data_IF_074297890794
#
_entry.id   IF_074297890794
#
_cell.length_a   1.000
_cell.length_b   1.000
_cell.length_c   1.000
_cell.angle_alpha   90.00
_cell.angle_beta   90.00
_cell.angle_gamma   90.00
#
_symmetry.space_group_name_H-M   'P 1'
#
loop_
_entity.id
_entity.type
_entity.pdbx_description
1 polymer ?
#
# COMPACT_ATOMS: atom_id res chain seq x y z
N UNK A 1 8.87 4.22 19.75
CA UNK A 1 10.21 4.39 18.51
C UNK A 1 9.26 5.41 18.30
N UNK A 2 10.18 6.54 17.63
CA UNK A 2 9.24 7.22 16.40
C UNK A 2 9.92 7.00 15.23
N UNK A 3 10.99 6.29 14.93
CA UNK A 3 11.19 6.49 13.69
C UNK A 3 11.39 4.43 12.95
N UNK A 4 10.60 4.16 12.19
CA UNK A 4 10.69 3.14 11.65
C UNK A 4 12.21 2.25 11.36
N UNK A 5 13.07 2.87 10.44
CA UNK A 5 14.63 2.01 10.69
C UNK A 5 15.02 2.07 12.38
N UNK A 6 15.11 2.56 13.53
CA UNK A 6 14.98 2.19 14.70
C UNK A 6 14.65 1.24 14.93
N UNK A 7 13.18 1.09 14.45
CA UNK A 7 12.74 -0.35 15.07
C UNK A 7 13.26 -1.64 14.08
N UNK A 8 13.57 -1.81 13.17
CA UNK A 8 14.13 -2.66 12.40
C UNK A 8 16.03 -2.63 12.94
N UNK A 9 15.95 -1.78 13.87
CA UNK A 9 17.54 -1.91 14.56
C UNK A 9 17.43 -2.64 15.72
N UNK A 10 16.19 -1.89 16.63
CA UNK A 10 15.78 -2.71 17.96
C UNK A 10 15.29 -4.69 17.95
N UNK A 11 14.87 -4.67 16.85
CA UNK A 11 14.61 -5.82 16.39
C UNK A 11 15.68 -7.12 15.85
N UNK A 12 16.93 -6.44 14.93
CA UNK A 12 17.78 -6.88 14.83
C UNK A 12 18.75 -7.35 16.05
N UNK A 13 18.72 -6.76 16.92
CA UNK A 13 19.28 -7.20 18.31
C UNK A 13 18.28 -7.99 19.05
N UNK A 14 17.03 -7.64 19.84
CA UNK A 14 16.27 -7.77 20.50
C UNK A 14 15.83 -9.44 19.76
N UNK A 15 15.13 -10.00 19.14
CA UNK A 15 14.44 -10.95 17.98
C UNK A 15 15.44 -10.73 17.09
N UNK A 16 16.56 -10.98 16.78
CA UNK A 16 17.48 -11.45 16.01
C UNK A 16 16.92 -12.62 14.97
N UNK A 17 16.86 -13.41 15.60
CA UNK A 17 16.17 -15.09 14.34
C UNK A 17 14.85 -14.80 14.27
N UNK A 18 14.23 -13.56 14.38
CA UNK A 18 12.66 -14.04 14.17
C UNK A 18 12.81 -13.45 12.35
N UNK A 19 12.09 -14.89 11.96
CA UNK A 19 11.72 -14.46 10.50
C UNK A 19 10.74 -13.45 10.51
N UNK A 20 10.77 -12.36 10.07
CA UNK A 20 10.39 -10.99 9.72
C UNK A 20 9.18 -11.22 8.01
N UNK A 21 9.99 -12.08 7.34
CA UNK A 21 9.44 -12.13 5.86
C UNK A 21 9.97 -13.52 5.36
N UNK A 22 8.85 -13.90 4.03
CA UNK A 22 8.75 -15.06 3.81
C UNK A 22 8.18 -14.49 2.28
N UNK A 23 9.14 -15.05 1.39
CA UNK A 23 8.39 -14.36 -0.36
C UNK A 23 8.19 -16.31 -1.20
N UNK A 24 7.04 -16.23 -0.93
CA UNK A 24 7.11 -17.58 -2.18
C UNK A 24 6.99 -17.51 -3.46
N UNK A 25 6.93 -18.68 -4.50
CA UNK A 25 7.24 -18.19 -5.64
C UNK A 25 5.71 -18.86 -6.32
N UNK A 26 5.83 -19.31 -7.41
CA UNK A 26 4.63 -19.76 -7.85
C UNK A 26 4.32 -21.41 -8.06
N UNK A 27 5.11 -21.96 -7.46
CA UNK A 27 5.10 -23.19 -6.72
C UNK A 27 4.85 -23.21 -5.63
N UNK A 28 4.25 -22.32 -4.64
CA UNK A 28 4.34 -22.46 -3.12
C UNK A 28 5.52 -22.60 -2.34
N UNK A 29 6.45 -22.28 -3.12
CA UNK A 29 7.56 -22.92 -1.94
C UNK A 29 8.37 -21.63 -1.56
N UNK A 30 9.04 -21.54 -0.55
CA UNK A 30 9.98 -20.04 -0.14
C UNK A 30 10.61 -20.18 -0.90
N UNK A 31 10.84 -18.81 -1.96
CA UNK A 31 11.87 -18.91 -2.50
C UNK A 31 13.11 -17.65 -1.90
N UNK A 32 12.66 -17.21 -0.99
CA UNK A 32 13.68 -16.06 0.24
C UNK A 32 12.57 -15.99 1.80
N UNK A 33 14.02 -16.03 2.53
CA UNK A 33 13.18 -15.51 3.79
C UNK A 33 14.01 -14.67 4.77
N UNK A 34 13.65 -13.76 5.41
CA UNK A 34 14.74 -12.77 6.17
C UNK A 34 14.13 -12.75 7.25
N UNK A 35 15.17 -12.94 8.25
CA UNK A 35 15.05 -12.60 9.94
C UNK A 35 15.70 -11.22 9.82
N UNK A 36 15.26 -10.50 11.16
CA UNK A 36 15.50 -9.40 11.45
C UNK A 36 16.66 -8.86 11.04
N UNK A 37 17.80 -9.54 11.94
CA UNK A 37 18.94 -9.64 12.10
C UNK A 37 19.78 -9.75 10.13
N UNK A 38 19.08 -10.30 8.95
CA UNK A 38 19.56 -10.26 7.85
C UNK A 38 18.77 -9.06 7.25
N UNK A 39 17.90 -8.97 7.28
CA UNK A 39 17.41 -7.62 6.61
C UNK A 39 17.85 -6.03 7.38
N UNK A 40 18.59 -6.29 8.43
CA UNK A 40 19.42 -4.79 8.82
C UNK A 40 20.44 -5.14 8.19
N UNK A 41 21.11 -6.22 8.38
CA UNK A 41 22.84 -6.24 7.80
C UNK A 41 22.51 -6.41 6.07
N UNK A 42 21.42 -6.90 5.58
CA UNK A 42 21.53 -6.07 4.27
C UNK A 42 21.20 -4.81 3.59
N UNK A 43 20.03 -4.20 4.85
CA UNK A 43 19.82 -2.69 4.40
C UNK A 43 21.13 -2.08 4.80
N UNK A 44 22.46 -2.31 5.93
CA UNK A 44 23.56 -1.67 5.79
C UNK A 44 24.37 -1.88 4.70
N UNK A 45 24.67 -2.59 3.84
CA UNK A 45 24.90 -2.92 2.82
C UNK A 45 25.30 -1.95 1.91
N UNK A 46 23.69 -1.88 1.66
CA UNK A 46 22.88 -1.25 0.43
C UNK A 46 23.13 0.28 1.27
N UNK A 47 22.90 0.77 2.14
CA UNK A 47 23.61 1.90 2.73
C UNK A 47 24.81 2.27 2.37
N UNK A 48 25.48 1.33 2.24
CA UNK A 48 27.05 1.20 2.42
C UNK A 48 27.38 1.67 0.63
N UNK A 49 26.72 1.04 0.01
CA UNK A 49 26.75 1.45 -1.57
C UNK A 49 26.14 2.24 -2.23
N UNK A 50 25.20 3.13 -1.61
CA UNK A 50 24.66 4.25 -1.56
C UNK A 50 25.70 5.15 -1.53
N UNK A 51 26.24 5.22 -0.09
CA UNK A 51 27.50 6.52 -0.28
C UNK A 51 28.65 6.52 -0.82
N UNK A 52 29.41 4.90 -0.83
CA UNK A 52 31.04 4.90 -1.46
C UNK A 52 30.47 4.71 -3.02
N UNK A 53 29.98 3.80 -3.91
CA UNK A 53 29.59 4.35 -5.02
C UNK A 53 28.40 4.93 -5.79
N UNK A 54 27.19 5.37 -4.68
CA UNK A 54 26.23 6.35 -5.25
C UNK A 54 26.71 7.82 -4.80
N UNK A 55 27.30 7.88 -3.82
CA UNK A 55 27.38 9.25 -2.98
C UNK A 55 26.02 10.21 -3.07
N UNK A 56 25.40 9.42 -2.51
CA UNK A 56 24.14 10.33 -1.75
C UNK A 56 24.42 10.87 -0.94
N UNK A 57 23.75 12.06 -1.13
CA UNK A 57 23.99 12.97 0.57
C UNK A 57 22.40 12.66 1.35
N UNK A 58 22.29 13.04 2.09
CA UNK A 58 21.01 13.16 3.28
C UNK A 58 20.42 13.89 2.68
N UNK A 59 19.40 13.40 2.46
CA UNK A 59 17.53 14.38 1.57
C UNK A 59 17.44 13.52 0.13
N UNK A 60 18.87 13.26 -0.58
CA UNK A 60 18.72 12.88 -1.99
C UNK A 60 17.54 11.72 -2.18
N UNK A 61 16.81 11.80 -3.08
CA UNK A 61 16.39 11.02 -3.45
C UNK A 61 16.48 10.05 -4.58
N UNK A 62 16.38 8.42 -3.74
CA UNK A 62 16.62 7.62 -4.30
C UNK A 62 15.29 6.91 -4.86
N UNK A 63 15.27 6.20 -6.33
CA UNK A 63 15.01 5.79 -7.30
C UNK A 63 15.06 4.18 -7.01
N UNK A 64 13.51 3.57 -6.59
CA UNK A 64 13.96 1.85 -6.02
C UNK A 64 12.84 1.28 -7.15
N UNK A 65 13.39 1.07 -7.97
CA UNK A 65 12.99 -0.21 -9.30
C UNK A 65 13.30 -1.65 -8.77
N UNK A 66 12.35 -2.14 -8.16
CA UNK A 66 12.20 -3.67 -8.18
C UNK A 66 11.06 -3.79 -8.59
N UNK A 67 11.14 -5.63 -8.87
CA UNK A 67 9.85 -6.48 -9.03
C UNK A 67 9.35 -6.75 -7.26
N UNK A 68 7.97 -6.91 -7.09
CA UNK A 68 8.15 -7.33 -5.55
C UNK A 68 8.20 -8.37 -5.00
N UNK A 69 9.30 -8.03 -3.82
CA UNK A 69 10.20 -8.87 -3.12
C UNK A 69 11.03 -8.44 -2.12
N UNK A 70 11.66 -9.09 -1.32
CA UNK A 70 12.81 -8.94 -0.50
C UNK A 70 14.07 -7.73 -0.31
N UNK A 71 14.06 -7.76 -1.54
CA UNK A 71 15.10 -6.75 -2.12
C UNK A 71 14.98 -5.39 -2.29
N UNK A 72 13.44 -4.94 -2.94
CA UNK A 72 12.74 -3.78 -2.41
C UNK A 72 12.95 -3.17 -0.90
N UNK A 73 12.40 -4.20 -0.10
CA UNK A 73 12.59 -4.05 1.42
C UNK A 73 13.95 -3.20 1.97
N UNK A 74 14.66 -4.46 1.87
CA UNK A 74 15.84 -4.18 1.79
C UNK A 74 16.36 -2.71 1.65
N UNK A 75 16.47 -2.03 0.11
CA UNK A 75 16.88 -1.03 -0.23
C UNK A 75 16.10 -0.33 0.59
N UNK A 76 15.07 -0.11 0.64
CA UNK A 76 14.29 0.97 1.26
C UNK A 76 14.85 1.67 2.62
N UNK A 77 14.93 0.62 3.44
CA UNK A 77 15.59 0.65 4.55
C UNK A 77 16.95 1.07 4.09
N UNK A 78 17.66 0.80 3.67
CA UNK A 78 19.10 0.54 3.14
C UNK A 78 19.16 2.82 3.06
N UNK A 79 18.14 3.30 2.06
CA UNK A 79 18.16 4.59 2.07
C UNK A 79 17.89 5.53 3.58
N UNK A 80 16.69 4.75 4.25
CA UNK A 80 16.64 5.54 6.01
C UNK A 80 18.44 5.40 6.37
N UNK A 81 18.81 4.75 6.29
CA UNK A 81 20.21 4.48 7.37
C UNK A 81 20.97 5.15 6.59
N UNK A 82 20.64 6.12 5.42
CA UNK A 82 21.84 7.28 5.31
C UNK A 82 20.96 8.61 4.94
N UNK A 83 19.97 8.63 5.32
CA UNK A 83 18.82 9.38 5.37
C UNK A 83 18.13 10.20 3.74
N UNK A 84 18.74 9.51 2.81
CA UNK A 84 18.12 9.04 1.47
C UNK A 84 16.50 8.76 1.63
N UNK A 85 15.81 9.26 0.67
CA UNK A 85 14.03 9.56 0.58
C UNK A 85 14.14 8.65 -0.71
N UNK A 86 13.79 7.56 -0.41
CA UNK A 86 13.59 6.33 -1.24
C UNK A 86 11.93 6.43 -1.73
N UNK A 87 11.57 5.98 -3.27
CA UNK A 87 11.22 6.87 -4.17
C UNK A 87 10.37 4.96 -4.95
N UNK A 88 9.53 4.50 -4.25
CA UNK A 88 9.48 3.01 -4.99
C UNK A 88 8.58 3.15 -6.04
N UNK A 89 9.30 2.63 -7.15
CA UNK A 89 8.57 2.65 -8.62
C UNK A 89 8.51 0.85 -8.80
N UNK A 90 7.25 0.78 -9.67
CA UNK A 90 6.94 -0.38 -10.45
C UNK A 90 8.22 -0.09 -11.36
N UNK A 91 8.65 -1.71 -11.66
CA UNK A 91 9.37 -1.98 -12.73
C UNK A 91 8.67 -1.66 -14.15
N UNK A 92 9.58 -1.80 -15.50
CA UNK A 92 8.60 -1.42 -16.53
C UNK A 92 8.65 -2.79 -16.91
N UNK A 93 7.19 -3.43 -17.43
CA UNK A 93 6.63 -4.70 -17.74
C UNK A 93 7.65 -5.07 -18.92
N UNK A 94 8.12 -6.10 -19.15
CA UNK A 94 8.77 -6.32 -20.30
C UNK A 94 8.35 -6.34 -21.58
N UNK A 95 6.84 -7.39 -22.09
CA UNK A 95 6.39 -7.51 -22.99
C UNK A 95 5.54 -5.94 -23.29
N UNK A 96 5.72 -4.85 -23.29
CA UNK A 96 4.53 -3.63 -23.04
C UNK A 96 5.39 -2.27 -22.52
N UNK A 97 7.17 -2.76 -22.80
CA UNK A 97 8.02 -1.52 -22.30
C UNK A 97 7.38 -0.21 -22.70
N UNK A 98 7.24 -0.04 -24.31
CA UNK A 98 7.08 1.61 -24.83
C UNK A 98 5.74 1.87 -24.37
N UNK A 99 4.47 0.92 -23.54
CA UNK A 99 4.04 1.73 -22.74
C UNK A 99 4.41 2.27 -21.06
N UNK A 100 4.91 1.48 -20.93
CA UNK A 100 5.05 1.34 -18.77
C UNK A 100 6.20 1.90 -18.71
N UNK A 101 7.39 2.28 -19.43
CA UNK A 101 8.50 2.84 -19.47
C UNK A 101 8.64 4.03 -19.31
N UNK A 102 7.57 4.21 -19.72
CA UNK A 102 7.78 6.04 -20.31
C UNK A 102 7.08 6.77 -18.97
N UNK A 103 6.48 5.96 -17.98
CA UNK A 103 5.60 6.07 -16.80
C UNK A 103 6.61 5.95 -15.80
N UNK A 104 7.59 4.71 -15.48
CA UNK A 104 8.64 4.45 -14.66
C UNK A 104 9.39 6.02 -14.76
N UNK A 105 10.00 6.65 -16.17
CA UNK A 105 10.89 7.32 -16.22
C UNK A 105 9.89 8.63 -15.47
N UNK A 106 8.90 9.15 -16.30
CA UNK A 106 8.21 10.18 -15.69
C UNK A 106 8.33 10.50 -13.90
N UNK A 107 8.10 9.50 -13.21
CA UNK A 107 8.32 8.92 -11.90
C UNK A 107 9.71 9.32 -11.57
N UNK A 108 10.66 8.73 -12.11
CA UNK A 108 12.15 9.20 -11.83
C UNK A 108 12.33 10.60 -12.05
N UNK A 109 11.82 11.30 -12.98
CA UNK A 109 11.70 12.60 -13.17
C UNK A 109 11.29 13.52 -12.27
N UNK A 110 9.84 13.10 -12.19
CA UNK A 110 9.05 13.85 -11.22
C UNK A 110 9.99 13.87 -9.51
N UNK A 111 9.89 12.88 -8.95
CA UNK A 111 10.92 12.62 -8.02
C UNK A 111 12.13 13.53 -7.85
N UNK A 112 13.02 13.83 -9.16
CA UNK A 112 13.88 14.27 -9.12
C UNK A 112 15.02 13.43 -8.66
N UNK A 113 15.00 11.98 -8.44
CA UNK A 113 15.93 11.21 -7.95
C UNK A 113 17.11 11.32 -8.79
N UNK A 114 18.08 11.54 -7.92
CA UNK A 114 19.47 11.74 -8.06
C UNK A 114 20.42 10.20 -8.77
N UNK A 115 19.38 9.52 -7.45
CA UNK A 115 20.13 7.61 -7.83
C UNK A 115 19.11 6.83 -8.47
N UNK A 116 19.28 5.72 -9.09
CA UNK A 116 18.02 4.69 -9.37
C UNK A 116 18.92 3.31 -9.01
N UNK A 117 18.42 2.95 -8.28
CA UNK A 117 18.90 1.60 -7.49
C UNK A 117 17.57 0.52 -7.73
N UNK A 118 18.82 -0.50 -8.44
CA UNK A 118 17.63 -1.67 -8.65
C UNK A 118 18.31 -3.20 -8.81
N UNK A 119 17.91 -4.40 -9.11
CA UNK A 119 18.62 -5.65 -9.39
C UNK A 119 19.14 -5.38 -10.99
N UNK A 120 19.94 -6.75 -10.85
CA UNK A 120 20.43 -6.75 -12.22
C UNK A 120 19.20 -7.16 -13.07
N UNK A 121 18.75 -7.86 -13.00
CA UNK A 121 17.67 -8.31 -14.10
C UNK A 121 16.97 -7.38 -14.27
N UNK A 122 16.43 -6.12 -13.77
CA UNK A 122 15.43 -4.51 -14.45
C UNK A 122 16.61 -3.91 -14.96
N UNK A 123 17.80 -3.48 -14.25
CA UNK A 123 18.94 -2.90 -15.11
C UNK A 123 19.31 -3.24 -16.47
N UNK A 124 19.19 -4.51 -16.52
CA UNK A 124 19.14 -5.25 -17.89
C UNK A 124 18.35 -4.62 -18.77
N UNK A 125 16.74 -5.14 -18.11
CA UNK A 125 15.90 -4.27 -19.13
C UNK A 125 15.18 -3.22 -19.63
N UNK A 126 16.15 -2.27 -18.52
CA UNK A 126 16.07 -0.86 -18.68
C UNK A 126 16.88 -0.19 -19.36
N UNK A 127 18.62 -1.10 -19.53
CA UNK A 127 19.65 -0.56 -20.65
C UNK A 127 19.30 -1.72 -21.91
N UNK A 128 18.07 -2.45 -22.44
CA UNK A 128 17.45 -3.46 -23.50
C UNK A 128 17.92 -2.29 -24.51
N UNK A 129 17.72 -3.18 -25.46
CA UNK A 129 18.09 -2.05 -26.89
C UNK A 129 16.52 -1.84 -27.19
N UNK A 130 15.55 -2.54 -26.55
CA UNK A 130 14.02 -2.29 -26.65
C UNK A 130 13.53 -0.94 -26.08
N UNK A 131 14.30 -1.08 -25.07
CA UNK A 131 14.21 0.15 -24.04
C UNK A 131 14.66 1.47 -24.59
N UNK A 132 15.89 1.27 -25.17
CA UNK A 132 16.51 2.54 -25.72
C UNK A 132 15.89 3.23 -27.29
N UNK A 133 15.17 2.18 -27.38
CA UNK A 133 14.29 2.46 -28.76
C UNK A 133 12.94 3.84 -28.21
N UNK A 134 12.88 3.57 -26.84
CA UNK A 134 11.70 4.26 -26.12
C UNK A 134 11.99 5.93 -25.71
N UNK A 135 13.50 5.29 -24.69
CA UNK A 135 13.90 6.33 -24.08
C UNK A 135 15.41 6.41 -24.40
N UNK A 136 16.25 7.21 -24.38
CA UNK A 136 17.63 7.25 -24.35
C UNK A 136 18.07 6.25 -22.97
N UNK A 137 19.14 5.48 -23.11
CA UNK A 137 19.85 4.95 -21.88
C UNK A 137 20.66 6.06 -21.09
N UNK A 138 21.14 6.73 -21.82
CA UNK A 138 21.91 8.34 -21.28
C UNK A 138 21.01 8.72 -20.23
N UNK A 139 19.66 8.76 -20.21
CA UNK A 139 18.70 10.22 -19.75
C UNK A 139 18.40 9.00 -18.18
N UNK A 140 18.95 8.33 -17.89
CA UNK A 140 18.85 7.58 -16.33
C UNK A 140 19.94 8.57 -15.82
N UNK A 141 19.58 8.73 -14.77
CA UNK A 141 20.55 9.16 -13.10
C UNK A 141 21.30 7.53 -13.11
N UNK A 142 22.44 8.27 -12.46
CA UNK A 142 23.43 6.95 -11.69
C UNK A 142 22.50 5.97 -11.43
N UNK A 143 22.82 4.64 -11.88
CA UNK A 143 22.20 2.89 -11.68
C UNK A 143 22.95 2.65 -11.02
N UNK A 144 23.20 2.19 -9.46
CA UNK A 144 23.69 0.77 -8.89
C UNK A 144 22.84 -0.23 -8.57
N UNK A 145 23.48 -1.01 -8.76
CA UNK A 145 23.34 -2.93 -8.74
C UNK A 145 23.43 -3.47 -7.29
N UNK A 146 22.26 -3.91 -6.58
CA UNK A 146 22.15 -4.31 -5.11
C UNK A 146 22.85 -5.68 -5.31
N UNK A 147 23.24 -6.26 -6.47
CA UNK A 147 23.86 -7.62 -6.59
C UNK A 147 25.40 -7.37 -6.51
N UNK A 148 25.90 -6.04 -6.94
CA UNK A 148 27.44 -5.92 -6.65
C UNK A 148 27.25 -5.16 -5.33
N UNK A 149 27.08 -5.43 -4.21
CA UNK A 149 27.45 -4.73 -2.78
C UNK A 149 28.41 -4.65 -1.70
N UNK A 150 29.00 -3.93 -1.77
CA UNK A 150 30.14 -4.19 -0.56
C UNK A 150 29.83 -4.81 0.53
N UNK A 151 30.95 -5.80 0.93
CA UNK A 151 30.54 -6.23 1.88
C UNK A 151 31.34 -5.34 3.38
N UNK A 152 31.49 -4.32 3.22
CA UNK A 152 31.52 -3.84 4.87
C UNK A 152 30.16 -2.99 5.23
N UNK A 153 29.90 -2.80 6.50
CA UNK A 153 29.10 -2.09 7.28
C UNK A 153 29.32 -0.85 7.13
N UNK A 154 27.73 -0.77 7.70
CA UNK A 154 27.65 1.39 7.08
C UNK A 154 28.18 1.40 8.72
N UNK A 155 29.47 2.23 9.01
CA UNK A 155 30.12 2.71 10.03
C UNK A 155 28.83 3.45 10.85
N UNK A 156 28.05 4.86 10.38
CA UNK A 156 27.05 5.17 11.08
C UNK A 156 26.01 5.23 10.37
N UNK A 157 24.94 4.92 11.19
CA UNK A 157 23.55 4.90 10.73
C UNK A 157 23.25 6.70 10.59
N UNK A 158 22.29 7.04 9.75
CA UNK A 158 21.64 7.95 9.91
C UNK A 158 20.06 7.91 11.06
N UNK A 159 20.66 9.32 11.48
CA UNK A 159 19.15 9.53 12.54
C UNK A 159 18.52 11.03 12.17
N UNK A 160 17.87 10.95 11.78
CA UNK A 160 16.77 12.17 11.26
C UNK A 160 16.83 12.90 12.25
N UNK A 161 16.90 13.72 12.34
CA UNK A 161 16.31 15.42 13.33
C UNK A 161 15.54 15.41 14.21
N UNK A 162 14.99 15.01 13.05
CA UNK A 162 13.20 15.21 13.73
C UNK A 162 12.10 14.38 12.88
N UNK A 163 10.69 13.92 13.79
CA UNK A 163 10.02 13.12 12.58
C UNK A 163 9.11 13.82 11.62
N UNK A 164 9.02 14.88 11.76
CA UNK A 164 8.56 15.70 10.71
C UNK A 164 9.24 15.35 9.04
N UNK A 165 10.50 15.14 9.02
CA UNK A 165 11.63 15.19 7.97
C UNK A 165 10.45 14.02 6.98
N UNK A 166 11.01 13.74 5.61
CA UNK A 166 10.63 12.96 4.81
C UNK A 166 10.97 11.15 5.00
N UNK A 167 10.23 10.60 5.40
CA UNK A 167 10.67 8.91 5.25
C UNK A 167 10.88 8.37 3.82
N UNK A 168 9.71 9.06 3.26
CA UNK A 168 9.60 8.64 1.60
C UNK A 168 8.67 9.67 0.56
N UNK A 169 8.63 9.12 -0.75
CA UNK A 169 7.95 9.99 -1.36
C UNK A 169 6.77 8.36 -2.17
N UNK A 170 5.54 8.77 -1.93
CA UNK A 170 4.70 8.02 -2.73
C UNK A 170 3.83 8.51 -4.20
N UNK A 171 4.06 7.65 -5.20
CA UNK A 171 3.94 8.00 -6.38
C UNK A 171 2.77 7.04 -6.70
N UNK A 172 1.49 7.91 -7.32
CA UNK A 172 0.86 6.97 -8.18
C UNK A 172 0.31 7.69 -9.11
N UNK A 173 -0.38 6.84 -10.26
CA UNK A 173 -0.87 7.76 -11.14
C UNK A 173 -2.37 7.73 -11.01
N UNK A 174 -3.16 8.55 -11.22
CA UNK A 174 -4.69 8.60 -10.94
C UNK A 174 -5.44 7.83 -11.74
N UNK A 175 -6.69 7.54 -11.65
CA UNK A 175 -7.80 7.22 -12.81
C UNK A 175 -7.99 7.90 -14.00
N UNK A 176 -7.41 9.25 -14.15
CA UNK A 176 -7.26 10.40 -14.70
C UNK A 176 -6.25 10.76 -16.10
N UNK A 177 -5.43 9.71 -15.52
CA UNK A 177 -3.58 9.34 -15.98
C UNK A 177 -2.87 10.24 -15.13
N UNK A 178 -3.03 11.27 -14.66
CA UNK A 178 -2.11 12.32 -13.55
C UNK A 178 -1.34 11.63 -12.43
N UNK A 179 0.09 11.84 -12.90
CA UNK A 179 1.16 11.34 -11.51
C UNK A 179 1.32 12.65 -10.46
N UNK A 180 0.44 12.08 -9.38
CA UNK A 180 0.59 12.76 -7.67
C UNK A 180 2.02 12.08 -7.46
N UNK A 181 2.85 12.62 -6.73
CA UNK A 181 3.69 12.29 -5.09
C UNK A 181 3.09 12.55 -4.45
N UNK A 182 3.23 11.84 -3.21
CA UNK A 182 3.02 12.73 -1.92
C UNK A 182 4.31 12.59 -1.12
N UNK A 183 3.95 13.62 0.31
CA UNK A 183 5.44 13.67 1.29
C UNK A 183 4.73 12.79 2.46
N UNK A 184 5.50 11.57 2.45
CA UNK A 184 5.35 10.55 3.96
C UNK A 184 6.67 11.13 4.67
N UNK A 185 5.61 11.95 5.99
CA UNK A 185 6.96 12.07 6.89
C UNK A 185 7.36 10.75 7.73
N UNK A 186 8.30 10.34 8.87
CA UNK A 186 8.60 9.47 9.69
C UNK A 186 7.63 10.07 10.74
N UNK A 187 6.92 10.53 11.24
CA UNK A 187 5.48 10.55 11.92
C UNK A 187 4.32 10.00 11.90
N UNK A 188 4.25 10.44 10.36
CA UNK A 188 3.05 9.90 9.85
C UNK A 188 2.57 8.56 9.44
N UNK A 189 4.21 7.72 9.16
CA UNK A 189 4.61 6.11 8.40
C UNK A 189 4.65 5.67 9.98
N UNK A 190 5.27 6.11 11.43
CA UNK A 190 5.16 5.31 12.67
C UNK A 190 3.50 5.52 12.86
N UNK A 191 2.47 6.39 13.11
CA UNK A 191 1.22 7.14 13.61
C UNK A 191 0.72 6.02 12.46
N UNK A 192 0.84 5.50 11.23
CA UNK A 192 -0.02 4.55 10.46
C UNK A 192 0.14 3.54 11.13
N UNK A 193 1.05 2.90 10.74
CA UNK A 193 1.38 1.20 11.54
C UNK A 193 1.12 1.36 13.18
N UNK A 194 0.86 1.96 13.78
CA UNK A 194 0.65 2.01 15.27
C UNK A 194 -1.24 1.96 15.19
N UNK A 195 -1.65 2.70 14.11
CA UNK A 195 -3.08 2.61 13.44
C UNK A 195 -3.63 1.45 13.39
N UNK A 196 -2.94 0.76 12.29
CA UNK A 196 -2.87 -0.35 11.86
C UNK A 196 -2.67 -1.28 12.74
N UNK A 197 -1.84 -1.97 13.26
CA UNK A 197 -1.10 -2.65 14.76
C UNK A 197 -2.70 -2.25 15.96
N UNK A 198 -2.88 -1.74 16.22
CA UNK A 198 -4.05 -1.57 16.80
C UNK A 198 -5.61 -2.02 16.13
N UNK A 199 -5.91 -1.68 15.24
CA UNK A 199 -7.11 -2.16 14.57
C UNK A 199 -6.79 -3.21 13.72
N UNK A 200 -6.03 -3.51 13.05
CA UNK A 200 -5.87 -5.17 12.58
C UNK A 200 -4.93 -6.61 14.06
N UNK A 201 -5.30 -5.68 15.07
CA UNK A 201 -4.49 -6.42 16.76
C UNK A 201 -3.00 -7.59 16.03
N UNK A 202 -2.12 -6.56 15.62
CA UNK A 202 -0.81 -6.98 14.51
C UNK A 202 -0.25 -7.25 15.97
N UNK A 203 0.66 -8.17 16.70
CA UNK A 203 1.94 -8.96 17.48
C UNK A 203 2.37 -10.26 16.57
N UNK A 204 3.83 -9.97 17.60
CA UNK A 204 5.11 -11.23 16.54
C UNK A 204 4.76 -12.84 16.47
N UNK A 205 3.64 -13.28 16.90
CA UNK A 205 2.53 -14.48 16.68
C UNK A 205 2.00 -14.16 15.84
N UNK A 206 1.39 -13.18 15.04
CA UNK A 206 0.46 -13.37 13.72
C UNK A 206 1.60 -13.49 12.37
N UNK A 207 0.83 -14.17 12.01
CA UNK A 207 1.12 -14.61 10.07
C UNK A 207 -0.01 -13.47 9.36
N UNK A 208 0.64 -12.92 8.15
CA UNK A 208 0.07 -11.35 7.65
C UNK A 208 0.17 -12.53 5.69
N UNK A 209 -0.93 -12.52 5.18
CA UNK A 209 -0.35 -12.89 3.73
C UNK A 209 -0.92 -11.68 3.05
N UNK A 210 -0.04 -11.21 2.22
CA UNK A 210 0.03 -10.38 1.70
C UNK A 210 0.10 -10.70 0.01
N UNK A 211 -0.94 -10.60 -1.01
CA UNK A 211 -0.81 -10.27 -2.31
C UNK A 211 -1.48 -9.52 -2.80
N UNK A 212 -0.44 -8.23 -3.25
CA UNK A 212 -1.12 -7.21 -3.71
C UNK A 212 0.70 -6.67 -4.09
N UNK A 213 0.55 -5.58 -5.07
CA UNK A 213 1.85 -4.54 -5.48
C UNK A 213 2.11 -3.78 -4.05
N UNK A 214 3.70 -3.77 -3.35
CA UNK A 214 4.15 -3.05 -2.34
C UNK A 214 4.68 -0.92 -3.24
N UNK A 215 4.16 -0.87 -4.36
CA UNK A 215 4.65 0.15 -5.15
C UNK A 215 3.75 1.79 -4.37
N UNK A 216 3.25 1.73 -3.84
CA UNK A 216 2.39 2.93 -3.57
C UNK A 216 1.17 2.97 -2.61
N UNK A 217 0.36 4.30 -1.46
CA UNK A 217 -0.32 3.56 -0.63
C UNK A 217 0.02 2.59 0.51
N UNK A 218 -1.68 2.18 1.22
CA UNK A 218 -1.62 1.36 1.56
C UNK A 218 -1.14 -0.44 1.27
N UNK A 219 -0.77 -0.40 -0.15
CA UNK A 219 0.30 -1.67 -0.35
C UNK A 219 1.57 -1.16 0.04
N UNK A 220 2.04 -0.40 0.01
CA UNK A 220 3.43 -0.10 0.17
C UNK A 220 3.62 -0.92 1.73
N UNK A 221 2.56 0.39 2.23
CA UNK A 221 2.89 0.50 4.24
C UNK A 221 2.95 -0.96 4.46
N UNK A 222 1.66 -2.02 3.95
CA UNK A 222 2.08 -3.58 4.41
C UNK A 222 3.08 -3.94 4.13
N UNK A 223 3.79 -3.95 2.87
CA UNK A 223 4.78 -4.79 2.55
C UNK A 223 6.18 -4.43 3.48
N UNK A 224 6.06 -2.97 3.71
CA UNK A 224 7.61 -2.45 3.81
C UNK A 224 7.70 -2.16 5.52
N UNK A 225 6.59 -1.57 5.84
CA UNK A 225 6.17 -0.87 7.14
C UNK A 225 5.87 -1.54 8.29
N UNK A 226 4.40 -2.26 7.84
CA UNK A 226 3.82 -2.97 9.32
C UNK A 226 4.00 -4.01 10.00
N UNK A 227 5.09 -5.08 9.09
CA UNK A 227 5.78 -6.16 10.09
C UNK A 227 7.13 -5.54 10.61
N UNK A 228 7.63 -4.71 9.97
CA UNK A 228 8.41 -3.93 10.97
C UNK A 228 8.31 -3.39 12.27
N UNK A 229 7.07 -2.66 12.64
CA UNK A 229 6.56 -1.91 13.35
C UNK A 229 5.88 -3.23 14.34
N UNK A 230 5.19 -3.75 14.14
CA UNK A 230 4.28 -4.60 14.53
C UNK A 230 5.26 -6.13 15.39
N UNK A 231 6.08 -6.36 14.66
CA UNK A 231 6.77 -7.70 14.43
C UNK A 231 6.59 -8.99 13.77
N UNK A 232 4.97 -8.72 13.27
CA UNK A 232 4.17 -10.06 12.64
C UNK A 232 5.07 -10.48 11.76
N UNK A 233 4.95 -11.77 11.30
CA UNK A 233 5.80 -12.27 9.89
C UNK A 233 4.63 -12.04 8.78
N UNK A 234 4.99 -11.30 7.65
CA UNK A 234 4.28 -10.99 6.20
C UNK A 234 4.49 -12.26 5.43
N UNK A 235 4.32 -13.30 5.01
CA UNK A 235 3.99 -14.15 3.86
C UNK A 235 3.42 -13.51 2.37
N UNK A 236 4.62 -13.29 2.14
CA UNK A 236 4.82 -11.96 0.53
C UNK A 236 4.60 -12.84 -0.45
N UNK A 237 3.22 -12.41 -1.28
CA UNK A 237 3.13 -12.96 -2.39
C UNK A 237 3.04 -12.18 -3.78
N UNK A 238 3.75 -12.00 -4.76
CA UNK A 238 3.46 -11.41 -5.86
C UNK A 238 2.96 -11.81 -6.79
N UNK A 239 2.17 -10.42 -7.12
CA UNK A 239 0.73 -10.82 -8.04
C UNK A 239 0.76 -11.72 -9.49
N UNK A 240 2.30 -11.54 -9.62
CA UNK A 240 2.65 -11.95 -10.90
C UNK A 240 3.14 -13.91 -10.83
N UNK A 241 3.54 -14.44 -9.66
CA UNK A 241 3.38 -16.00 -9.28
C UNK A 241 1.25 -16.52 -9.39
N UNK A 242 1.17 -15.28 -8.99
CA UNK A 242 -0.34 -15.96 -9.21
C UNK A 242 -1.27 -15.65 -10.32
N UNK A 243 -0.94 -15.31 -11.16
CA UNK A 243 -0.94 -15.02 -12.68
C UNK A 243 -0.35 -16.07 -13.20
N UNK A 244 0.73 -17.08 -13.03
CA UNK A 244 1.03 -18.20 -13.41
C UNK A 244 0.54 -19.47 -12.17
N UNK A 245 0.00 -19.12 -11.50
CA UNK A 245 -0.75 -20.20 -10.31
C UNK A 245 -1.39 -19.63 -9.48
N UNK A 246 -2.74 -19.27 -10.14
CA UNK A 246 -3.97 -18.40 -9.20
C UNK A 246 -4.01 -19.41 -8.27
N UNK A 247 -4.12 -20.91 -7.96
CA UNK A 247 -4.36 -21.26 -5.75
C UNK A 247 -3.37 -20.69 -5.17
N UNK A 248 -2.36 -20.12 -5.72
CA UNK A 248 -1.35 -20.20 -4.87
C UNK A 248 -1.45 -19.32 -3.41
N UNK A 249 -2.16 -18.37 -3.90
CA UNK A 249 -2.45 -16.84 -2.29
C UNK A 249 -3.57 -17.92 -1.60
N UNK A 250 -4.36 -18.55 -2.04
CA UNK A 250 -5.43 -19.11 -1.03
C UNK A 250 -4.58 -20.66 -0.67
N UNK A 251 -4.01 -21.28 -1.22
CA UNK A 251 -3.25 -22.45 -1.08
C UNK A 251 -1.98 -22.01 0.41
N UNK A 252 -1.68 -20.65 0.26
CA UNK A 252 -0.16 -20.53 1.32
C UNK A 252 -1.40 -20.01 2.18
N UNK A 253 -2.50 -19.17 2.32
CA UNK A 253 -3.46 -18.77 3.44
C UNK A 253 -3.87 -20.00 4.02
N UNK A 254 -4.20 -20.92 3.60
CA UNK A 254 -4.62 -22.76 4.23
C UNK A 254 -3.48 -22.97 4.78
N UNK A 255 -2.28 -22.78 3.82
CA UNK A 255 -0.99 -24.01 4.88
C UNK A 255 -0.54 -23.36 6.05
N UNK A 256 -0.30 -21.91 6.25
CA UNK A 256 0.14 -20.82 7.03
C UNK A 256 -1.34 -20.82 8.20
N UNK A 257 -2.15 -21.28 7.90
CA UNK A 257 -3.62 -21.01 8.80
C UNK A 257 -3.25 -19.70 9.07
N UNK A 258 -3.57 -18.61 7.82
CA UNK A 258 -3.67 -17.10 8.07
C UNK A 258 -5.03 -16.93 8.26
N UNK A 259 -4.81 -15.61 9.59
CA UNK A 259 -6.15 -15.21 9.32
C UNK A 259 -6.28 -14.00 8.67
N UNK A 260 -5.60 -13.03 8.96
CA UNK A 260 -5.25 -11.63 8.16
C UNK A 260 -4.63 -11.95 7.19
N UNK A 261 -5.45 -11.73 5.66
CA UNK A 261 -4.92 -11.89 4.15
C UNK A 261 -5.40 -10.09 4.17
N UNK A 262 -4.52 -9.76 2.85
CA UNK A 262 -4.59 -8.29 1.73
C UNK A 262 -4.45 -9.17 0.44
N UNK A 263 -5.28 -8.48 -0.33
CA UNK A 263 -4.92 -8.76 -1.53
C UNK A 263 -5.75 -7.21 -2.52
N UNK A 264 -5.33 -7.09 -4.25
CA UNK A 264 -5.65 -6.57 -4.92
C UNK A 264 -7.18 -7.18 -5.57
N UNK A 265 -7.89 -6.10 -5.99
CA UNK A 265 -9.08 -6.11 -7.10
C UNK A 265 -8.72 -7.50 -8.05
N UNK A 266 -7.70 -7.50 -8.67
CA UNK A 266 -6.93 -7.82 -9.83
C UNK A 266 -6.67 -9.01 -9.36
N UNK A 267 -5.58 -9.71 -7.84
CA UNK A 267 -5.57 -10.75 -7.50
C UNK A 267 -6.98 -11.48 -7.27
N UNK A 268 -7.88 -10.94 -6.49
CA UNK A 268 -9.50 -11.32 -6.41
C UNK A 268 -10.10 -11.90 -7.84
N UNK A 269 -9.82 -11.05 -8.87
CA UNK A 269 -9.94 -11.69 -9.71
C UNK A 269 -9.58 -12.56 -10.58
N UNK A 270 -8.22 -12.67 -10.37
CA UNK A 270 -7.11 -13.80 -10.99
C UNK A 270 -7.98 -14.87 -10.74
N UNK A 271 -7.50 -15.37 -9.21
CA UNK A 271 -8.54 -16.32 -8.56
C UNK A 271 -9.62 -16.27 -8.83
N UNK A 272 -10.82 -15.75 -9.00
CA UNK A 272 -12.16 -16.08 -9.01
C UNK A 272 -12.39 -16.39 -10.26
N UNK A 273 -11.55 -16.24 -11.70
CA UNK A 273 -11.58 -16.72 -12.68
C UNK A 273 -10.76 -17.93 -13.05
N UNK A 274 -9.42 -17.75 -12.60
CA UNK A 274 -8.85 -18.98 -12.85
C UNK A 274 -8.99 -20.43 -11.59
N UNK A 275 -9.84 -20.25 -10.69
CA UNK A 275 -10.28 -21.73 -9.83
C UNK A 275 -11.74 -21.88 -9.83
N UNK A 276 -12.52 -21.12 -11.03
CA UNK A 276 -14.44 -21.27 -10.70
C UNK A 276 -14.58 -22.42 -10.89
N UNK A 277 -14.04 -23.66 -11.60
CA UNK A 277 -13.80 -24.95 -12.03
C UNK A 277 -13.48 -26.26 -10.79
N UNK A 278 -12.31 -25.67 -10.25
CA UNK A 278 -11.17 -26.41 -9.86
C UNK A 278 -11.27 -26.31 -7.62
N UNK A 279 -12.70 -25.80 -7.38
CA UNK A 279 -13.18 -25.39 -6.44
C UNK A 279 -12.93 -26.92 -5.45
N UNK A 280 -13.27 -28.14 -6.02
CA UNK A 280 -13.57 -29.32 -5.83
C UNK A 280 -12.35 -29.69 -5.69
N UNK A 281 -11.16 -29.55 -6.85
CA UNK A 281 -10.08 -30.00 -6.67
C UNK A 281 -8.98 -29.88 -5.56
N UNK A 282 -9.11 -28.87 -5.42
CA UNK A 282 -8.54 -27.45 -3.96
C UNK A 282 -9.14 -27.90 -2.82
N UNK A 283 -10.00 -28.42 -2.60
CA UNK A 283 -10.89 -29.04 -1.48
C UNK A 283 -10.27 -30.13 -0.74
N UNK A 284 -10.52 -31.63 -1.84
CA UNK A 284 -9.68 -32.60 -2.16
C UNK A 284 -8.31 -32.81 -1.90
N UNK A 285 -7.40 -31.65 -2.52
CA UNK A 285 -5.91 -31.35 -1.65
C UNK A 285 -5.89 -30.98 -0.19
N UNK A 286 -7.00 -30.15 0.55
CA UNK A 286 -7.35 -30.48 1.69
C UNK A 286 -6.47 -28.78 2.10
N UNK A 287 -7.15 -27.64 1.17
CA UNK A 287 -7.04 -26.39 1.21
C UNK A 287 -8.15 -25.52 2.14
N UNK A 288 -7.94 -25.32 2.90
CA UNK A 288 -9.38 -24.85 3.91
C UNK A 288 -8.86 -23.38 4.05
N UNK A 289 -9.83 -22.69 3.98
CA UNK A 289 -9.86 -21.18 4.41
C UNK A 289 -10.83 -21.06 5.79
N UNK A 290 -10.68 -21.39 6.78
CA UNK A 290 -11.71 -21.61 7.91
C UNK A 290 -10.87 -20.49 8.76
N UNK A 291 -10.09 -20.54 8.44
CA UNK A 291 -8.95 -19.92 9.44
C UNK A 291 -8.63 -18.31 9.19
N UNK A 292 -9.30 -17.85 7.71
CA UNK A 292 -9.60 -16.33 7.49
C UNK A 292 -10.97 -15.77 7.73
N UNK A 293 -10.38 -14.76 9.13
CA UNK A 293 -11.33 -13.81 9.56
C UNK A 293 -11.71 -12.83 8.52
N UNK A 294 -10.34 -12.01 8.26
CA UNK A 294 -10.31 -10.57 7.32
C UNK A 294 -9.30 -11.08 6.08
N UNK A 295 -10.34 -10.82 5.09
CA UNK A 295 -9.78 -10.52 3.78
C UNK A 295 -9.91 -9.60 3.23
N UNK A 296 -9.12 -8.40 3.28
CA UNK A 296 -9.26 -6.93 2.88
C UNK A 296 -8.76 -6.70 1.88
N UNK A 297 -9.68 -6.19 0.68
CA UNK A 297 -9.26 -5.84 -0.17
C UNK A 297 -8.52 -4.52 -0.80
N UNK A 298 -7.52 -4.09 -0.80
CA UNK A 298 -6.92 -3.10 -0.96
C UNK A 298 -6.91 -2.14 -2.52
N UNK A 299 -7.72 -1.49 -2.13
CA UNK A 299 -8.04 -0.29 -3.76
C UNK A 299 -8.21 1.04 -3.02
N UNK A 300 -8.26 1.92 -4.09
CA UNK A 300 -8.34 3.38 -4.07
C UNK A 300 -9.64 4.14 -4.96
N UNK A 301 -10.45 2.92 -4.79
CA UNK A 301 -11.78 2.78 -5.75
C UNK A 301 -13.14 2.10 -5.29
N UNK A 302 -14.49 2.63 -5.77
CA UNK A 302 -15.38 2.53 -4.93
C UNK A 302 -15.42 0.59 -5.15
N UNK A 303 -15.84 -0.14 -3.74
CA UNK A 303 -16.28 -1.38 -3.58
C UNK A 303 -16.92 -1.97 -4.55
N UNK A 304 -16.25 -3.25 -5.50
CA UNK A 304 -16.25 -4.13 -6.45
C UNK A 304 -17.47 -4.99 -5.88
N UNK A 305 -18.79 -4.79 -5.41
CA UNK A 305 -19.58 -5.36 -5.07
C UNK A 305 -19.93 -6.72 -5.26
N UNK A 306 -20.08 -7.35 -6.93
CA UNK A 306 -19.98 -8.08 -7.66
C UNK A 306 -18.71 -8.94 -7.52
N UNK A 307 -17.60 -8.62 -7.46
CA UNK A 307 -16.74 -9.46 -7.80
C UNK A 307 -16.82 -9.54 -6.50
N UNK A 308 -16.52 -9.06 -5.15
CA UNK A 308 -16.61 -9.48 -3.84
C UNK A 308 -17.27 -10.75 -3.50
N UNK A 309 -18.86 -10.69 -3.99
CA UNK A 309 -19.97 -11.49 -3.78
C UNK A 309 -19.85 -13.11 -4.56
N UNK A 310 -19.18 -13.00 -5.53
CA UNK A 310 -18.74 -14.09 -6.69
C UNK A 310 -17.67 -14.32 -5.87
N UNK A 311 -16.41 -13.87 -5.72
CA UNK A 311 -15.50 -14.40 -5.04
C UNK A 311 -15.61 -15.83 -3.49
N UNK A 312 -16.69 -14.79 -2.70
CA UNK A 312 -16.98 -15.33 -1.39
C UNK A 312 -18.04 -16.57 -1.72
N UNK A 313 -18.70 -16.37 -2.29
CA UNK A 313 -19.85 -17.44 -2.94
C UNK A 313 -19.07 -19.11 -3.10
N UNK A 314 -18.16 -18.64 -4.00
CA UNK A 314 -17.24 -19.41 -4.59
C UNK A 314 -16.19 -20.02 -3.36
N UNK A 315 -15.63 -19.58 -2.96
CA UNK A 315 -14.94 -19.93 -1.56
C UNK A 315 -15.02 -20.41 -0.16
N UNK A 316 -16.70 -20.26 -0.66
CA UNK A 316 -17.40 -20.59 0.91
C UNK A 316 -17.11 -22.22 0.88
N UNK A 317 -17.00 -22.89 -0.30
CA UNK A 317 -16.68 -24.30 0.06
C UNK A 317 -15.29 -24.66 0.65
N UNK A 318 -14.61 -24.08 0.62
CA UNK A 318 -13.36 -24.35 1.32
C UNK A 318 -12.78 -23.85 2.33
N UNK A 319 -14.71 -22.68 3.46
CA UNK A 319 -14.84 -22.64 4.29
C UNK A 319 -14.27 -20.98 4.99
N UNK A 320 -14.20 -20.00 3.72
CA UNK A 320 -14.30 -18.55 3.67
C UNK A 320 -15.36 -18.31 3.88
N UNK A 321 -15.52 -17.55 5.11
CA UNK A 321 -16.92 -16.67 5.53
C UNK A 321 -16.64 -15.33 4.42
N UNK A 322 -18.47 -15.17 4.23
CA UNK A 322 -18.35 -14.14 3.52
C UNK A 322 -17.90 -12.75 4.18
N UNK A 323 -18.31 -13.12 5.63
CA UNK A 323 -17.78 -11.85 6.21
C UNK A 323 -16.51 -11.72 6.65
N UNK A 324 -15.83 -12.02 5.97
CA UNK A 324 -14.49 -11.98 5.89
C UNK A 324 -13.99 -11.44 5.26
N UNK A 325 -14.81 -11.04 3.94
CA UNK A 325 -13.97 -10.26 3.09
C UNK A 325 -15.04 -8.90 3.08
N UNK A 326 -13.81 -7.53 3.04
CA UNK A 326 -14.28 -6.57 3.29
C UNK A 326 -13.32 -5.77 2.17
N UNK A 327 -13.16 -4.55 2.24
CA UNK A 327 -12.56 -3.25 1.39
C UNK A 327 -11.79 -2.22 2.70
N UNK A 328 -10.92 -1.74 2.08
CA UNK A 328 -10.22 -0.89 2.53
C UNK A 328 -10.25 0.56 1.30
N UNK A 329 -10.47 1.67 2.41
CA UNK A 329 -9.98 3.15 1.64
C UNK A 329 -9.28 3.98 2.41
N UNK A 330 -8.38 4.41 1.10
CA UNK A 330 -7.21 5.47 1.50
C UNK A 330 -7.09 6.28 0.02
N UNK A 331 -6.55 7.30 0.17
CA UNK A 331 -6.13 7.82 -0.74
C UNK A 331 -4.59 8.81 -0.83
N UNK A 332 -4.98 9.79 -1.70
CA UNK A 332 -3.56 9.76 -1.76
C UNK A 332 -3.09 10.97 -0.52
N UNK A 333 -3.95 11.85 0.00
CA UNK A 333 -3.67 12.93 1.11
C UNK A 333 -3.93 11.62 2.75
N UNK A 334 -4.56 10.40 2.70
CA UNK A 334 -4.50 9.31 3.49
C UNK A 334 -4.24 8.40 2.67
N UNK A 335 -3.10 7.38 3.10
CA UNK A 335 -3.45 6.18 2.10
C UNK A 335 -4.24 5.12 3.24
N UNK A 336 -4.47 4.84 4.37
CA UNK A 336 -5.60 4.13 4.85
C UNK A 336 -6.68 4.88 5.76
N UNK A 337 -7.53 5.58 5.13
CA UNK A 337 -8.55 6.22 6.16
C UNK A 337 -9.47 4.95 6.96
N UNK A 338 -9.78 3.90 6.32
CA UNK A 338 -10.47 3.00 6.86
C UNK A 338 -9.92 1.56 6.44
N UNK A 339 -10.34 0.72 7.12
CA UNK A 339 -10.24 -0.66 6.52
C UNK A 339 -11.11 -1.87 7.81
N UNK A 340 -11.27 -2.93 7.54
CA UNK A 340 -11.45 -3.74 8.50
C UNK A 340 -10.96 -4.26 9.28
N UNK A 341 -10.81 -4.07 11.02
CA UNK A 341 -10.10 -4.64 11.91
C UNK A 341 -10.17 -5.87 11.88
N UNK A 342 -9.63 -6.92 13.44
CA UNK A 342 -9.81 -7.75 13.53
C UNK A 342 -10.64 -8.02 14.49
N UNK A 343 -11.27 -6.81 14.85
CA UNK A 343 -12.57 -7.02 16.25
C UNK A 343 -13.57 -6.25 15.28
N UNK A 344 -13.87 -5.75 14.46
CA UNK A 344 -14.60 -4.92 13.70
C UNK A 344 -16.18 -5.70 13.30
N UNK A 345 -17.04 -4.95 13.51
CA UNK A 345 -18.17 -5.55 13.19
C UNK A 345 -18.47 -5.51 11.69
N UNK A 346 -19.04 -6.32 11.39
CA UNK A 346 -19.34 -7.33 9.56
C UNK A 346 -19.82 -6.12 8.84
N UNK A 347 -19.18 -6.01 7.68
CA UNK A 347 -19.23 -5.52 6.60
C UNK A 347 -20.39 -5.28 6.56
N UNK A 348 -21.03 -4.07 6.32
CA UNK A 348 -22.71 -3.66 6.12
C UNK A 348 -22.55 -3.24 4.67
N UNK A 349 -24.16 -2.97 4.19
CA UNK A 349 -24.46 -3.26 2.74
C UNK A 349 -25.52 -2.23 3.21
N UNK A 350 -25.41 -1.38 1.83
CA UNK A 350 -27.07 -0.34 1.80
C UNK A 350 -27.50 -0.26 0.44
N UNK A 351 -28.69 0.22 0.60
CA UNK A 351 -29.24 0.25 -0.86
C UNK A 351 -29.85 1.97 -0.57
N UNK A 352 -29.46 2.50 -2.10
CA UNK A 352 -29.65 4.36 -1.75
C UNK A 352 -30.59 4.59 -3.47
N UNK A 353 -31.21 5.60 -3.01
CA UNK A 353 -32.18 6.02 -4.41
C UNK A 353 -30.96 6.64 -5.23
N UNK A 354 -30.82 6.01 -6.58
CA UNK A 354 -30.12 6.89 -7.12
C UNK A 354 -30.60 8.25 -8.00
N UNK A 355 -31.38 8.19 -8.22
CA UNK A 355 -32.28 9.77 -8.20
C UNK A 355 -31.71 10.58 -6.96
N UNK A 356 -31.79 10.62 -5.75
CA UNK A 356 -31.26 11.13 -4.73
C UNK A 356 -30.11 11.48 -4.64
N UNK A 357 -29.16 10.70 -5.19
CA UNK A 357 -27.51 10.46 -5.15
C UNK A 357 -26.96 11.36 -6.73
N UNK A 358 -27.93 11.79 -7.63
CA UNK A 358 -27.84 12.30 -8.38
C UNK A 358 -27.66 13.87 -8.07
N UNK A 359 -28.44 14.32 -7.10
CA UNK A 359 -28.94 15.53 -6.66
C UNK A 359 -28.75 15.86 -5.37
N UNK A 360 -27.19 15.04 -5.16
CA UNK A 360 -26.04 15.17 -3.99
C UNK A 360 -26.86 14.95 -2.94
N UNK A 361 -27.85 13.60 -2.60
CA UNK A 361 -28.68 13.33 -1.61
C UNK A 361 -28.72 11.47 -0.87
N UNK A 362 -28.09 11.33 0.09
CA UNK A 362 -28.42 9.73 0.26
C UNK A 362 -29.39 9.55 1.24
N UNK A 363 -30.17 9.13 0.10
CA UNK A 363 -32.13 8.02 0.34
C UNK A 363 -31.75 6.90 0.72
N UNK A 364 -31.99 6.26 2.02
CA UNK A 364 -31.49 4.79 2.08
C UNK A 364 -32.86 4.28 1.65
N UNK A 365 -32.86 2.99 0.74
CA UNK A 365 -34.27 2.58 0.25
C UNK A 365 -33.83 1.10 0.80
N UNK A 366 -35.40 0.28 0.34
CA UNK A 366 -34.93 -1.31 0.77
C UNK A 366 -34.44 -1.61 -0.55
N UNK A 367 -34.34 -3.46 -0.42
CA UNK A 367 -33.69 -3.74 -1.26
C UNK A 367 -34.47 -3.91 -1.84
N UNK A 368 -34.81 -3.80 -3.34
CA UNK A 368 -35.06 -4.05 -4.39
C UNK A 368 -36.40 -3.15 -5.02
N UNK A 369 -36.14 -1.54 -4.11
CA UNK A 369 -36.99 -0.89 -3.96
C UNK A 369 -36.54 -0.55 -5.98
N UNK A 370 -37.51 0.40 -6.53
CA UNK A 370 -37.14 1.25 -7.99
C UNK A 370 -35.83 2.13 -7.99
N UNK A 371 -34.91 1.83 -8.93
CA UNK A 371 -33.75 2.85 -8.71
C UNK A 371 -32.70 2.62 -7.92
N UNK A 372 -33.07 1.54 -6.73
CA UNK A 372 -32.06 1.21 -5.64
C UNK A 372 -30.52 0.79 -6.30
N UNK A 373 -29.25 1.27 -5.70
CA UNK A 373 -28.07 0.80 -5.83
C UNK A 373 -27.58 0.83 -4.57
N UNK A 374 -26.83 -0.52 -4.71
CA UNK A 374 -26.51 -1.20 -3.39
C UNK A 374 -25.36 -1.30 -3.30
N UNK A 375 -24.60 -0.11 -1.87
CA UNK A 375 -23.35 0.13 -1.35
C UNK A 375 -23.08 -0.81 -0.83
N UNK A 376 -21.82 -1.16 -0.81
CA UNK A 376 -20.93 -1.54 0.23
C UNK A 376 -19.64 -0.31 1.61
N UNK A 377 -19.55 -0.66 2.54
CA UNK A 377 -19.13 -0.12 3.44
C UNK A 377 -17.88 -0.25 2.83
N UNK A 378 -17.03 0.84 2.95
CA UNK A 378 -15.40 0.53 2.68
C UNK A 378 -14.70 0.74 3.67
N UNK A 379 -14.96 0.02 5.01
CA UNK A 379 -14.13 -0.22 6.32
C UNK A 379 -14.74 0.69 7.27
N UNK A 380 -14.04 0.39 8.56
CA UNK A 380 -14.08 0.90 9.55
C UNK A 380 -12.99 2.17 9.64
N UNK A 381 -13.13 3.45 10.10
CA UNK A 381 -12.41 4.21 10.21
C UNK A 381 -10.99 3.73 11.35
N UNK A 382 -9.72 4.12 11.05
CA UNK A 382 -8.88 3.51 12.01
C UNK A 382 -8.35 4.31 12.93
N UNK A 383 -7.78 3.73 14.06
CA UNK A 383 -7.75 4.46 15.60
C UNK A 383 -7.14 6.01 14.91
N UNK A 384 -7.49 6.84 15.70
CA UNK A 384 -6.79 8.08 15.18
C UNK A 384 -7.34 9.10 14.20
N UNK A 385 -8.45 8.63 13.03
CA UNK A 385 -8.82 9.00 11.95
C UNK A 385 -9.45 10.07 12.25
N UNK A 386 -10.28 11.08 12.09
CA UNK A 386 -11.41 11.91 12.14
C UNK A 386 -11.56 12.16 10.57
N UNK A 387 -13.00 11.59 10.30
CA UNK A 387 -13.86 12.14 8.86
C UNK A 387 -14.35 13.08 8.98
N UNK A 388 -15.05 13.71 8.15
CA UNK A 388 -16.25 14.75 8.01
C UNK A 388 -16.72 14.79 6.71
N UNK A 389 -17.86 15.16 6.04
CA UNK A 389 -18.27 15.23 4.84
C UNK A 389 -18.33 16.68 4.48
N UNK A 390 -18.03 17.44 4.09
CA UNK A 390 -17.99 18.72 3.20
C UNK A 390 -18.70 19.04 1.82
N UNK A 391 -19.28 20.04 2.02
CA UNK A 391 -19.51 20.43 0.54
C UNK A 391 -18.76 21.10 0.02
N UNK A 392 -17.58 20.61 -1.65
CA UNK A 392 -16.59 20.77 -2.23
C UNK A 392 -16.43 22.64 -2.17
N UNK A 393 -17.55 23.19 -2.62
CA UNK A 393 -17.81 24.47 -2.95
C UNK A 393 -17.37 25.69 -1.75
N UNK A 394 -18.47 25.37 -1.37
CA UNK A 394 -18.95 26.32 0.18
C UNK A 394 -18.21 26.08 1.17
N UNK A 395 -17.61 24.82 1.49
CA UNK A 395 -16.82 24.15 2.46
C UNK A 395 -17.59 24.05 3.73
N UNK A 396 -18.84 24.35 4.11
CA UNK A 396 -20.42 23.82 4.72
C UNK A 396 -19.89 22.13 4.88
N UNK A 397 -20.48 22.01 6.39
CA UNK A 397 -20.39 20.93 6.64
C UNK A 397 -21.48 20.19 6.35
N UNK A 398 -21.38 18.61 5.77
CA UNK A 398 -22.93 18.05 4.79
C UNK A 398 -23.42 17.71 5.96
N UNK A 399 -24.83 17.66 5.84
CA UNK A 399 -25.77 16.67 7.33
C UNK A 399 -25.93 15.05 6.71
N UNK A 400 -25.92 14.20 7.63
CA UNK A 400 -25.85 12.87 7.17
C UNK A 400 -26.70 12.09 5.85
N UNK A 401 -26.81 13.22 5.67
CA UNK A 401 -28.37 12.81 4.38
C UNK A 401 -27.66 13.43 2.90
N UNK A 402 -26.47 14.11 3.05
CA UNK A 402 -25.99 14.61 1.85
C UNK A 402 -25.02 13.71 1.46
N UNK A 403 -24.60 13.76 0.27
CA UNK A 403 -23.15 13.40 -0.23
C UNK A 403 -22.34 14.80 -0.50
N UNK A 404 -21.22 14.48 0.02
CA UNK A 404 -20.08 15.37 0.58
C UNK A 404 -19.12 15.22 0.37
N UNK A 405 -17.89 15.62 -0.11
CA UNK A 405 -16.71 15.34 -0.19
C UNK A 405 -16.20 14.77 1.10
N UNK A 406 -15.82 13.95 1.10
CA UNK A 406 -14.32 13.39 2.28
C UNK A 406 -13.15 14.47 2.58
N UNK A 407 -13.24 14.58 4.17
CA UNK A 407 -11.78 15.30 4.33
C UNK A 407 -12.25 14.28 5.78
N UNK A 408 -10.54 14.25 5.49
CA UNK A 408 -9.41 13.73 6.66
C UNK A 408 -8.75 14.33 7.45
N UNK A 409 -9.01 14.33 8.67
CA UNK A 409 -7.44 14.28 10.03
C UNK A 409 -7.42 13.50 10.42
N UNK A 410 -5.96 13.32 10.52
CA UNK A 410 -5.20 11.93 11.56
C UNK A 410 -3.31 12.33 11.26
N UNK A 411 -3.37 11.73 12.35
CA UNK A 411 -1.68 11.61 12.36
C UNK A 411 -1.02 10.73 11.21
N UNK A 412 -1.71 10.84 10.07
CA UNK A 412 -1.11 9.61 9.60
C UNK A 412 -1.29 10.44 8.03
N UNK A 413 -2.31 11.83 8.25
CA UNK A 413 -1.81 12.25 6.67
C UNK A 413 -0.66 12.15 6.02
N UNK A 414 -0.70 12.41 5.15
CA UNK A 414 0.70 13.10 4.47
C UNK A 414 0.79 14.43 4.10
N UNK A 415 2.22 14.80 4.27
CA UNK A 415 2.59 16.25 4.62
C UNK A 415 2.32 17.39 3.30
N UNK A 416 1.58 16.72 2.41
CA UNK A 416 1.43 17.46 1.25
C UNK A 416 1.98 16.86 -0.29
N UNK A 417 1.58 17.31 -1.15
CA UNK A 417 1.97 16.55 -2.32
C UNK A 417 3.28 17.24 -2.90
N UNK A 418 4.06 16.46 -3.74
CA UNK A 418 5.53 16.43 -4.14
C UNK A 418 4.98 17.04 -5.60
N UNK A 419 5.23 18.52 -6.02
CA UNK A 419 4.94 18.95 -7.40
C UNK A 419 6.48 19.08 -7.69
N UNK A 420 6.62 19.19 -9.40
CA UNK A 420 7.71 20.04 -9.85
C UNK A 420 7.01 21.40 -10.48
N UNK A 421 5.97 21.67 -10.73
CA UNK A 421 5.24 22.22 -11.62
C UNK A 421 4.00 23.17 -10.54
N UNK A 422 4.08 24.33 -10.20
CA UNK A 422 3.11 24.61 -9.50
C UNK A 422 3.31 25.32 -8.07
N UNK A 423 2.61 26.68 -7.68
CA UNK A 423 3.28 27.05 -6.60
C UNK A 423 2.72 26.30 -4.95
N UNK A 424 3.81 25.88 -3.94
CA UNK A 424 3.33 24.78 -3.27
C UNK A 424 1.43 25.26 -2.80
N UNK A 425 1.30 26.43 -2.69
CA UNK A 425 0.25 27.24 -2.42
C UNK A 425 -1.24 26.82 -3.26
N UNK A 426 -0.84 26.72 -4.29
CA UNK A 426 -2.01 25.73 -5.26
C UNK A 426 -2.59 24.53 -4.39
N UNK A 427 -1.72 23.87 -3.55
CA UNK A 427 -2.20 23.20 -2.90
C UNK A 427 -2.12 22.62 -1.57
N UNK A 428 -2.10 24.29 -1.11
CA UNK A 428 -2.15 24.33 0.61
C UNK A 428 -3.23 23.92 1.15
N UNK A 429 -4.34 24.56 0.18
CA UNK A 429 -6.07 23.86 0.65
C UNK A 429 -6.22 22.45 0.42
N UNK A 430 -5.85 21.58 -0.16
CA UNK A 430 -5.61 20.44 -0.14
C UNK A 430 -5.60 19.57 1.51
N UNK A 431 -4.65 20.20 2.25
CA UNK A 431 -3.89 19.75 3.55
C UNK A 431 -4.30 21.03 4.73
N UNK A 432 -4.96 21.20 4.35
CA UNK A 432 -4.78 22.50 5.31
C UNK A 432 -6.20 23.70 5.72
N UNK A 433 -7.17 22.09 4.63
CA UNK A 433 -8.61 22.42 4.68
C UNK A 433 -9.32 23.60 6.02
N UNK A 434 -10.26 24.02 6.34
CA UNK A 434 -10.84 24.10 7.36
C UNK A 434 -12.39 24.20 6.80
N UNK A 435 -13.65 24.08 7.67
CA UNK A 435 -14.84 24.27 7.51
C UNK A 435 -15.30 25.74 7.21
N UNK A 436 -16.21 26.64 6.58
CA UNK A 436 -16.81 27.53 7.11
C UNK A 436 -17.91 27.53 8.05
N UNK A 437 -18.58 26.94 8.31
CA UNK A 437 -19.51 26.48 9.07
C UNK A 437 -19.49 25.19 9.89
N UNK A 438 -19.87 25.30 11.20
CA UNK A 438 -19.67 23.42 12.37
C UNK A 438 -18.70 24.32 12.78
N UNK A 439 -17.52 22.87 13.11
CA UNK A 439 -16.04 23.49 13.84
C UNK A 439 -14.94 23.76 12.81
N UNK A 440 -15.32 25.04 12.68
CA UNK A 440 -14.40 25.61 12.21
C UNK A 440 -12.52 26.07 12.68
N UNK A 441 -12.54 25.48 14.05
CA UNK A 441 -11.10 25.45 14.21
C UNK A 441 -10.29 24.01 14.41
N UNK A 442 -10.56 23.50 13.68
CA UNK A 442 -10.44 22.26 12.98
C UNK A 442 -9.50 21.98 11.57
N UNK A 443 -8.45 21.45 11.08
CA UNK A 443 -7.79 21.51 9.92
C UNK A 443 -7.93 19.61 9.46
N UNK A 444 -8.41 20.08 7.99
CA UNK A 444 -8.57 18.84 7.04
C UNK A 444 -7.67 18.92 5.97
N UNK A 445 -7.37 17.01 5.64
CA UNK A 445 -7.20 16.87 4.15
C UNK A 445 -8.45 16.95 3.16
N UNK A 446 -8.55 16.91 2.33
CA UNK A 446 -9.37 17.00 1.11
C UNK A 446 -9.43 16.14 0.40
N UNK A 447 -9.95 14.81 0.69
CA UNK A 447 -9.75 13.96 -0.67
C UNK A 447 -9.67 13.98 -1.46
N UNK A 448 -10.65 15.14 -1.97
CA UNK A 448 -11.28 14.82 -3.70
C UNK A 448 -12.54 13.48 -3.54
N UNK A 449 -12.74 13.08 -3.15
CA UNK A 449 -13.58 11.80 -3.36
C UNK A 449 -14.89 11.91 -2.19
N UNK A 450 -15.93 11.53 -3.10
CA UNK A 450 -17.66 12.07 -2.45
C UNK A 450 -18.22 11.00 -2.06
N UNK A 451 -18.25 10.80 -0.96
CA UNK A 451 -19.19 10.01 -0.03
C UNK A 451 -19.95 10.45 1.21
N UNK A 452 -20.27 9.59 2.00
CA UNK A 452 -21.44 9.50 3.73
C UNK A 452 -20.62 8.66 4.23
N UNK A 453 -20.63 9.10 5.39
CA UNK A 453 -20.65 8.52 6.86
C UNK A 453 -21.83 8.14 7.17
N UNK A 454 -22.34 6.53 7.82
CA UNK A 454 -22.83 6.04 8.49
C UNK A 454 -22.59 5.74 10.07
N UNK A 455 -23.00 6.34 10.72
CA UNK A 455 -22.94 5.90 12.30
C UNK A 455 -23.78 4.91 12.14
N UNK A 456 -23.60 3.58 13.00
CA UNK A 456 -23.55 2.34 13.40
C UNK A 456 -23.70 2.03 14.48
#
# INVERSE_FOLDING_TARGET
YQFISQILRWRAQSTSDHVIFTLLNSKGAVSKALTCAELHKKAERIGNLLLEKGRVNTGDHVALIFPPGLDLICAFYGCLYVGAVPVTIRPPHPQNLHTTLPTVRMIVDVSKATLVLSNQSVIKLLRSKEASNVLDSKAWPITLDTDDMPKKKLPILYRAPTAEMLAYLDFSVSTTGMLAGIKMSHAAVTSLCRSMKIACELYPSRHIALCLDPYCGLGFALWCLSSIYSGHHSILIPPSEVEINPALWLSAVSQYKVRDTFCSYGVMELCTKGLGSSVNQLKSKGINLACVRTCVVVAEERPRMHLTTSFSKLFSALGLSPRAVSTSFGCRVNIAICLQGASSPEPSTVYVDLRALRNDRVSLVERGSPHSLCLMESGKLLPGVKVITANPETKGQCGDSHLGEIWVQSPHNASGYFTIYGDESDYADHFSAQLVTGNTGEVYARTGYLGFLRRT
#
